data_IF_153234582104
#
_entry.id   IF_153234582104
#
_cell.length_a   1.000
_cell.length_b   1.000
_cell.length_c   1.000
_cell.angle_alpha   90.00
_cell.angle_beta   90.00
_cell.angle_gamma   90.00
#
_symmetry.space_group_name_H-M   'P 1'
#
loop_
_entity.id
_entity.type
_entity.pdbx_description
1 polymer ?
#
# COMPACT_ATOMS: atom_id res chain seq x y z
N UNK A 1 16.67 -54.00 55.10
CA UNK A 1 16.63 -52.76 54.86
C UNK A 1 14.42 -52.78 54.03
N UNK A 2 13.68 -51.96 55.12
CA UNK A 2 12.62 -51.71 54.29
C UNK A 2 12.48 -50.40 53.65
N UNK A 3 11.62 -49.03 52.94
CA UNK A 3 10.02 -50.31 53.00
C UNK A 3 9.88 -49.76 51.45
N UNK A 4 8.17 -50.23 51.66
CA UNK A 4 7.31 -50.33 50.77
C UNK A 4 6.74 -48.52 50.75
N UNK A 5 6.80 -48.00 49.23
CA UNK A 5 6.31 -46.35 49.14
C UNK A 5 4.55 -46.58 48.13
N UNK A 6 3.55 -46.15 48.84
CA UNK A 6 2.26 -46.46 48.05
C UNK A 6 2.05 -45.47 47.31
N UNK A 7 1.11 -46.16 46.23
CA UNK A 7 0.46 -45.40 44.96
C UNK A 7 -1.04 -44.77 45.60
N UNK A 8 -0.77 -43.49 45.74
CA UNK A 8 -1.69 -42.57 46.45
C UNK A 8 -2.19 -42.02 44.62
N UNK A 9 -3.46 -42.40 44.31
CA UNK A 9 -4.49 -41.62 43.71
C UNK A 9 -4.74 -39.93 44.18
N UNK A 10 -4.83 -39.12 43.37
CA UNK A 10 -5.57 -37.79 43.93
C UNK A 10 -6.27 -37.62 42.86
N UNK A 11 -7.74 -37.52 43.43
CA UNK A 11 -8.60 -37.13 42.35
C UNK A 11 -8.69 -35.17 42.51
N UNK A 12 -7.91 -35.02 41.85
CA UNK A 12 -8.26 -33.38 41.94
C UNK A 12 -9.69 -32.97 41.43
N UNK A 13 -10.81 -32.81 42.57
CA UNK A 13 -11.77 -31.96 42.28
C UNK A 13 -11.58 -30.41 41.52
N UNK A 14 -11.57 -30.52 40.75
CA UNK A 14 -11.95 -29.05 39.75
C UNK A 14 -12.97 -28.23 40.44
N UNK A 15 -12.53 -27.19 40.87
CA UNK A 15 -13.81 -25.96 41.91
C UNK A 15 -13.65 -25.10 40.47
N UNK A 16 -14.74 -24.36 40.01
CA UNK A 16 -14.78 -23.57 39.19
C UNK A 16 -14.18 -22.12 39.67
N UNK A 17 -13.35 -21.85 38.89
CA UNK A 17 -12.27 -20.54 38.91
C UNK A 17 -13.45 -19.39 39.03
N UNK A 18 -13.98 -18.33 39.54
CA UNK A 18 -14.48 -17.18 39.26
C UNK A 18 -13.84 -15.79 39.00
N UNK A 19 -13.96 -15.28 37.75
CA UNK A 19 -13.27 -14.34 37.14
C UNK A 19 -13.19 -13.08 38.26
N UNK A 20 -11.55 -12.38 38.22
CA UNK A 20 -11.33 -11.17 39.32
C UNK A 20 -12.12 -9.89 38.55
N UNK A 21 -13.03 -9.20 39.73
CA UNK A 21 -13.42 -7.78 39.97
C UNK A 21 -12.39 -6.75 38.98
N UNK A 22 -12.22 -6.22 37.99
CA UNK A 22 -11.92 -5.02 38.01
C UNK A 22 -11.94 -3.85 38.70
N UNK A 23 -10.69 -3.07 39.12
CA UNK A 23 -10.88 -2.19 40.17
C UNK A 23 -11.08 -0.94 39.38
N UNK A 24 -12.10 -0.48 40.56
CA UNK A 24 -12.79 0.71 40.32
C UNK A 24 -11.58 2.12 40.95
N UNK A 25 -11.78 2.81 39.43
CA UNK A 25 -10.99 4.46 39.70
C UNK A 25 -11.78 5.11 40.25
N UNK A 26 -11.51 5.88 41.13
CA UNK A 26 -12.09 7.22 41.51
C UNK A 26 -12.51 8.12 40.63
N UNK A 27 -14.11 8.57 40.56
CA UNK A 27 -14.41 9.65 39.60
C UNK A 27 -13.86 10.85 40.55
N UNK A 28 -13.41 12.03 40.18
CA UNK A 28 -13.10 13.13 40.93
C UNK A 28 -14.69 14.02 41.24
N UNK A 29 -14.65 14.34 42.15
CA UNK A 29 -15.74 14.91 43.17
C UNK A 29 -15.95 16.50 42.79
N UNK A 30 -17.49 16.45 42.14
CA UNK A 30 -17.92 17.60 41.98
C UNK A 30 -17.23 18.93 43.40
N UNK A 31 -16.62 20.16 42.40
CA UNK A 31 -16.60 21.39 42.99
C UNK A 31 -17.84 22.50 42.75
N UNK A 32 -18.79 22.67 43.97
CA UNK A 32 -19.45 23.77 43.80
C UNK A 32 -18.90 25.22 44.10
N UNK A 33 -18.55 25.71 42.94
CA UNK A 33 -17.85 27.07 43.22
C UNK A 33 -18.63 28.05 42.32
N UNK A 34 -19.57 28.80 43.03
CA UNK A 34 -20.38 30.45 42.50
C UNK A 34 -20.56 30.99 41.57
N UNK A 35 -22.12 31.06 41.51
CA UNK A 35 -22.30 32.42 40.57
C UNK A 35 -21.76 33.22 40.04
N UNK A 36 -21.25 33.70 38.72
CA UNK A 36 -21.38 34.89 38.60
C UNK A 36 -22.19 35.42 37.52
N UNK A 37 -22.91 35.86 37.56
CA UNK A 37 -24.20 36.44 36.45
C UNK A 37 -23.48 37.26 35.62
N UNK A 38 -23.62 36.91 34.10
CA UNK A 38 -23.51 37.93 33.31
C UNK A 38 -24.57 38.03 32.13
N UNK A 39 -24.82 39.03 31.18
CA UNK A 39 -26.43 39.47 30.87
C UNK A 39 -27.00 38.55 29.82
N UNK A 40 -27.75 38.66 29.72
CA UNK A 40 -29.10 37.59 28.74
C UNK A 40 -28.36 38.49 27.26
N UNK A 41 -27.96 37.16 26.74
CA UNK A 41 -28.11 37.34 25.26
C UNK A 41 -29.03 36.58 24.69
N UNK A 42 -29.52 36.90 23.78
CA UNK A 42 -30.77 36.06 22.56
C UNK A 42 -30.60 34.79 22.83
N UNK A 43 -31.70 33.93 22.98
CA UNK A 43 -31.61 32.34 22.99
C UNK A 43 -31.52 32.16 21.20
N UNK A 44 -30.62 31.99 20.20
CA UNK A 44 -30.33 31.71 19.13
C UNK A 44 -30.87 30.04 19.46
N UNK A 45 -31.65 30.24 18.10
CA UNK A 45 -32.11 29.01 17.70
C UNK A 45 -31.38 27.74 17.27
N UNK A 46 -31.17 26.79 18.08
CA UNK A 46 -30.37 25.77 17.12
C UNK A 46 -29.75 25.40 16.27
N UNK A 47 -30.91 26.34 15.24
CA UNK A 47 -30.57 26.14 13.59
C UNK A 47 -29.74 27.33 13.25
N UNK A 48 -29.87 28.51 14.12
CA UNK A 48 -29.46 29.83 14.23
C UNK A 48 -27.61 29.71 14.59
N UNK A 49 -27.46 29.07 15.36
CA UNK A 49 -26.12 28.81 15.55
C UNK A 49 -25.20 27.65 15.04
N UNK A 50 -26.32 26.58 14.30
CA UNK A 50 -25.43 25.68 13.15
C UNK A 50 -24.79 26.37 12.36
N UNK A 51 -25.97 27.16 11.62
CA UNK A 51 -25.56 28.24 10.82
C UNK A 51 -24.38 29.04 10.74
N UNK A 52 -23.75 29.61 12.16
CA UNK A 52 -22.88 30.30 12.81
C UNK A 52 -21.43 29.99 12.31
N UNK A 53 -21.26 28.47 13.32
CA UNK A 53 -20.22 27.58 13.24
C UNK A 53 -20.51 26.62 11.98
N UNK A 54 -21.06 26.27 10.97
CA UNK A 54 -21.16 25.68 9.54
C UNK A 54 -20.15 26.57 8.67
N UNK A 55 -20.62 27.87 8.72
CA UNK A 55 -20.17 29.35 7.71
C UNK A 55 -18.48 29.75 8.38
N UNK A 56 -17.91 28.84 9.67
CA UNK A 56 -16.64 29.97 10.57
C UNK A 56 -15.73 28.39 10.75
N UNK A 57 -15.95 27.39 9.78
CA UNK A 57 -15.04 26.05 10.41
C UNK A 57 -15.49 24.68 9.34
N UNK A 58 -16.45 24.82 8.51
CA UNK A 58 -16.59 24.43 7.49
C UNK A 58 -14.99 24.39 5.90
N UNK A 59 -14.62 25.81 6.52
CA UNK A 59 -13.14 25.97 5.59
C UNK A 59 -12.02 24.98 5.80
N UNK A 60 -12.21 23.94 6.20
CA UNK A 60 -10.79 22.59 6.30
C UNK A 60 -10.33 22.43 6.78
N UNK A 61 -10.45 22.60 8.68
CA UNK A 61 -9.45 22.20 9.49
C UNK A 61 -10.21 21.10 10.83
N UNK A 62 -11.58 21.51 11.34
CA UNK A 62 -11.78 20.17 11.74
C UNK A 62 -12.85 19.36 10.80
N UNK A 63 -12.85 18.10 11.42
CA UNK A 63 -14.09 16.99 11.18
C UNK A 63 -15.05 17.39 11.65
N UNK A 64 -16.08 17.11 10.82
CA UNK A 64 -17.53 17.15 10.74
C UNK A 64 -18.15 16.59 12.33
N UNK A 65 -17.61 15.52 12.44
CA UNK A 65 -17.34 14.80 13.46
C UNK A 65 -17.06 15.74 14.88
N UNK A 66 -16.08 16.11 14.87
CA UNK A 66 -15.86 17.55 16.01
C UNK A 66 -16.43 18.55 15.94
N UNK A 67 -16.89 19.01 14.92
CA UNK A 67 -17.30 20.45 14.82
C UNK A 67 -19.45 20.06 15.56
N UNK A 68 -19.76 18.68 14.81
CA UNK A 68 -21.07 18.53 16.00
C UNK A 68 -20.95 18.21 17.31
N UNK A 69 -19.85 16.92 17.75
CA UNK A 69 -19.53 17.27 18.95
C UNK A 69 -19.26 18.57 20.22
N UNK A 70 -18.76 19.38 19.01
CA UNK A 70 -18.57 20.80 20.04
C UNK A 70 -19.48 21.50 20.07
N UNK A 71 -20.58 21.47 18.97
CA UNK A 71 -22.11 21.97 18.85
C UNK A 71 -23.05 21.29 19.87
N UNK A 72 -23.55 20.41 20.49
CA UNK A 72 -24.16 19.28 21.09
C UNK A 72 -23.51 19.00 22.38
N UNK A 73 -22.14 19.53 22.29
CA UNK A 73 -21.35 19.41 23.76
C UNK A 73 -22.26 20.41 24.76
N UNK A 74 -21.86 21.72 24.06
CA UNK A 74 -22.18 23.28 24.30
C UNK A 74 -23.69 23.03 24.79
N UNK A 75 -24.91 22.26 24.51
CA UNK A 75 -25.74 22.46 25.00
C UNK A 75 -26.40 20.95 25.96
N UNK A 76 -25.27 20.04 26.44
CA UNK A 76 -25.43 19.30 27.01
C UNK A 76 -25.96 18.05 26.51
N UNK A 77 -26.15 17.86 25.05
CA UNK A 77 -26.66 16.83 24.51
C UNK A 77 -25.47 15.71 24.51
N UNK A 78 -25.32 14.32 24.21
CA UNK A 78 -24.23 13.81 23.44
C UNK A 78 -24.40 12.80 22.43
N UNK A 79 -24.03 13.04 21.03
CA UNK A 79 -24.55 11.96 20.38
C UNK A 79 -23.39 11.05 20.48
N UNK A 80 -24.77 9.96 19.97
CA UNK A 80 -24.04 8.42 20.38
C UNK A 80 -24.32 7.93 18.62
N UNK A 81 -23.18 7.16 18.37
CA UNK A 81 -22.97 6.49 17.10
C UNK A 81 -22.73 4.83 17.34
N UNK A 82 -23.77 4.30 15.89
CA UNK A 82 -23.50 2.92 16.21
C UNK A 82 -23.44 2.86 14.99
N UNK A 83 -22.71 1.22 15.08
CA UNK A 83 -22.77 0.96 13.27
C UNK A 83 -23.70 -0.30 13.12
N UNK A 84 -25.02 0.17 12.15
CA UNK A 84 -25.92 -0.81 12.01
C UNK A 84 -25.34 -1.73 11.12
N UNK A 85 -24.44 -1.42 10.25
CA UNK A 85 -24.33 -2.68 9.21
C UNK A 85 -23.10 -2.78 7.83
N UNK A 86 -22.45 -3.49 8.06
CA UNK A 86 -21.14 -3.83 6.91
C UNK A 86 -21.67 -4.31 5.94
N UNK A 87 -22.29 -3.79 4.59
CA UNK A 87 -22.21 -4.51 3.09
C UNK A 87 -21.19 -4.50 2.80
N UNK A 88 -21.20 -5.02 1.11
CA UNK A 88 -20.52 -4.79 0.06
C UNK A 88 -19.60 -5.96 0.15
N UNK A 89 -18.59 -6.45 -0.98
CA UNK A 89 -17.71 -7.05 -1.18
C UNK A 89 -16.76 -6.71 -0.25
N UNK A 90 -15.81 -7.65 0.15
CA UNK A 90 -14.54 -7.56 0.80
C UNK A 90 -13.43 -6.35 -0.13
N UNK A 91 -13.22 -6.57 -0.82
CA UNK A 91 -12.69 -5.70 -1.44
C UNK A 91 -13.11 -4.29 -2.06
N UNK A 92 -14.70 -3.80 -1.75
CA UNK A 92 -15.41 -2.82 -1.59
C UNK A 92 -16.53 -2.30 -0.71
N UNK A 93 -16.14 -2.72 0.63
CA UNK A 93 -16.63 -2.69 2.21
C UNK A 93 -17.84 -1.58 2.11
N UNK A 94 -18.90 -1.35 2.32
CA UNK A 94 -19.63 -0.48 2.91
C UNK A 94 -20.36 -0.29 4.15
N UNK A 95 -19.94 0.69 4.87
CA UNK A 95 -20.28 1.12 6.24
C UNK A 95 -21.27 1.43 6.13
N UNK A 96 -22.63 1.47 7.26
CA UNK A 96 -23.34 2.18 7.64
C UNK A 96 -23.32 2.46 9.37
N UNK A 97 -23.32 4.22 9.86
CA UNK A 97 -23.60 4.53 10.93
C UNK A 97 -25.08 5.45 11.17
N UNK A 98 -25.18 4.96 12.31
CA UNK A 98 -26.42 5.85 13.05
C UNK A 98 -26.03 6.68 13.89
N UNK A 99 -26.10 7.97 14.03
CA UNK A 99 -26.48 9.11 14.59
C UNK A 99 -27.75 9.19 15.51
N UNK A 100 -27.60 9.36 16.98
CA UNK A 100 -29.06 9.52 17.64
C UNK A 100 -28.59 10.90 18.59
N UNK A 101 -29.30 11.12 18.50
CA UNK A 101 -29.97 12.88 19.36
C UNK A 101 -30.66 11.93 20.78
N UNK A 102 -29.78 12.53 21.99
CA UNK A 102 -31.35 12.27 23.29
C UNK A 102 -31.80 11.03 23.05
N UNK A 103 -30.92 10.06 22.64
CA UNK A 103 -31.45 8.71 22.45
C UNK A 103 -32.87 8.43 21.37
N UNK A 104 -33.45 9.58 20.73
CA UNK A 104 -33.82 10.13 19.49
C UNK A 104 -33.22 9.67 18.44
N UNK A 105 -32.81 8.81 16.86
CA UNK A 105 -33.03 8.26 15.65
C UNK A 105 -32.17 10.04 14.71
N UNK A 106 -31.80 10.75 14.92
CA UNK A 106 -31.32 11.83 13.74
C UNK A 106 -30.68 11.48 12.68
N UNK A 107 -29.99 11.23 12.35
CA UNK A 107 -28.97 10.75 10.60
C UNK A 107 -28.64 9.37 10.65
N UNK A 108 -28.56 8.83 9.14
CA UNK A 108 -27.65 8.04 8.77
C UNK A 108 -26.62 8.17 8.31
N UNK A 109 -25.24 7.63 8.35
CA UNK A 109 -24.35 7.91 6.99
C UNK A 109 -23.65 6.45 6.45
N UNK A 110 -23.01 6.68 5.56
CA UNK A 110 -21.97 5.55 4.77
C UNK A 110 -20.85 5.77 4.21
N UNK A 111 -20.45 4.91 4.40
CA UNK A 111 -18.99 5.45 3.50
C UNK A 111 -18.17 4.01 3.62
N UNK A 112 -16.98 3.77 3.07
CA UNK A 112 -16.08 2.80 2.68
C UNK A 112 -15.03 2.58 3.98
N UNK A 113 -14.96 3.07 4.62
CA UNK A 113 -14.46 3.01 5.98
C UNK A 113 -15.61 3.48 7.14
N UNK A 114 -15.32 2.62 8.63
CA UNK A 114 -15.58 3.09 9.43
C UNK A 114 -15.71 4.33 10.02
N UNK A 115 -14.78 5.29 9.59
CA UNK A 115 -14.11 6.31 10.04
C UNK A 115 -14.85 7.68 9.27
N UNK A 116 -14.88 6.91 7.81
CA UNK A 116 -15.86 8.00 6.69
C UNK A 116 -17.37 7.78 6.87
N UNK A 117 -17.71 6.39 6.89
CA UNK A 117 -18.99 6.61 7.23
C UNK A 117 -19.39 7.29 8.54
N UNK A 118 -18.63 7.38 9.88
CA UNK A 118 -19.18 7.99 10.84
C UNK A 118 -19.42 9.37 10.42
N UNK A 119 -18.48 10.11 9.82
CA UNK A 119 -18.08 11.33 9.27
C UNK A 119 -19.32 11.79 8.45
N UNK A 120 -19.72 11.02 7.48
CA UNK A 120 -20.61 11.10 6.58
C UNK A 120 -22.15 11.03 7.55
N UNK A 121 -22.28 10.50 8.53
CA UNK A 121 -23.39 10.56 9.49
C UNK A 121 -23.24 11.56 10.23
N UNK A 122 -22.23 12.60 10.74
CA UNK A 122 -22.46 13.34 11.62
C UNK A 122 -22.42 14.54 10.22
N UNK A 123 -22.04 14.93 9.32
CA UNK A 123 -22.12 15.71 8.69
C UNK A 123 -23.78 15.82 7.85
N UNK A 124 -24.42 14.62 7.64
CA UNK A 124 -25.62 14.53 7.38
C UNK A 124 -26.45 15.57 8.40
N UNK A 125 -25.96 15.05 9.71
CA UNK A 125 -27.01 15.72 10.80
C UNK A 125 -26.69 16.99 10.82
N UNK A 126 -25.44 17.81 10.80
CA UNK A 126 -24.63 19.26 10.56
C UNK A 126 -26.32 20.02 9.51
N UNK A 127 -26.22 19.19 8.85
CA UNK A 127 -26.39 19.77 7.54
C UNK A 127 -28.33 19.75 7.15
N UNK A 128 -28.70 19.00 8.38
CA UNK A 128 -29.96 18.42 8.75
C UNK A 128 -30.46 19.84 9.80
N UNK A 129 -29.16 20.59 10.70
CA UNK A 129 -29.30 21.36 11.91
C UNK A 129 -29.09 22.74 10.93
N UNK A 130 -28.51 22.92 10.36
CA UNK A 130 -28.27 23.97 9.34
C UNK A 130 -29.62 24.87 8.21
N UNK A 131 -30.48 23.46 8.15
CA UNK A 131 -31.47 23.44 7.48
C UNK A 131 -30.81 23.38 5.87
N UNK A 132 -30.09 23.05 5.23
CA UNK A 132 -29.74 21.98 4.00
C UNK A 132 -30.72 21.20 3.50
N UNK A 133 -31.27 20.43 4.38
CA UNK A 133 -31.29 19.04 3.78
C UNK A 133 -32.96 18.96 4.62
N UNK A 134 -33.84 17.99 3.77
CA UNK A 134 -35.13 17.54 4.89
C UNK A 134 -34.81 16.07 5.38
N UNK A 135 -35.89 15.63 6.27
CA UNK A 135 -35.47 14.74 7.54
C UNK A 135 -35.49 13.57 6.32
N UNK A 136 -36.54 13.33 5.35
CA UNK A 136 -36.37 12.21 4.72
C UNK A 136 -35.02 12.10 3.48
N UNK A 137 -34.42 13.36 3.28
CA UNK A 137 -33.42 12.91 2.40
C UNK A 137 -31.67 12.52 2.89
N UNK A 138 -31.94 13.24 4.05
CA UNK A 138 -30.64 12.60 5.39
C UNK A 138 -30.66 11.41 5.74
N UNK A 139 -31.95 10.59 5.31
CA UNK A 139 -32.45 8.79 5.54
C UNK A 139 -32.00 8.26 4.56
N UNK A 140 -31.97 8.67 3.13
CA UNK A 140 -32.20 8.24 2.22
C UNK A 140 -30.79 7.99 1.52
N UNK A 141 -29.48 7.63 2.13
CA UNK A 141 -28.53 6.93 0.87
C UNK A 141 -28.64 5.74 0.72
N UNK A 142 -29.97 5.57 -0.44
CA UNK A 142 -29.02 4.40 -1.23
C UNK A 142 -28.28 4.10 -1.99
N UNK A 143 -26.94 3.51 -1.66
CA UNK A 143 -25.89 3.49 -2.64
C UNK A 143 -26.02 4.00 -4.31
N UNK A 144 -25.58 4.98 -4.43
CA UNK A 144 -25.88 5.52 -5.96
C UNK A 144 -24.14 4.92 -6.22
N UNK A 145 -24.22 4.04 -7.10
CA UNK A 145 -22.82 3.37 -7.48
C UNK A 145 -22.40 4.28 -9.15
N UNK A 146 -21.18 5.55 -9.13
CA UNK A 146 -21.34 5.80 -10.35
C UNK A 146 -20.97 7.86 -9.98
N UNK A 147 -21.16 8.30 -8.28
CA UNK A 147 -21.15 9.50 -8.18
C UNK A 147 -19.22 9.55 -8.22
N UNK A 148 -18.70 11.01 -8.35
CA UNK A 148 -16.89 10.99 -8.84
C UNK A 148 -16.55 10.90 -7.34
N UNK A 149 -15.00 10.65 -7.33
CA UNK A 149 -14.24 10.54 -6.29
C UNK A 149 -14.37 11.76 -5.35
N UNK A 150 -15.22 11.68 -3.80
CA UNK A 150 -14.83 12.17 -2.78
C UNK A 150 -14.35 11.75 -1.79
N UNK A 151 -13.13 10.96 -2.29
CA UNK A 151 -12.11 10.58 -0.92
C UNK A 151 -10.84 11.52 -0.98
N UNK A 152 -11.63 12.86 -0.89
CA UNK A 152 -10.68 14.15 -1.27
C UNK A 152 -10.56 15.06 0.28
N UNK A 153 -11.61 14.71 0.69
CA UNK A 153 -11.87 15.95 2.21
C UNK A 153 -11.74 15.51 3.36
N UNK A 154 -10.97 14.92 3.83
CA UNK A 154 -10.79 14.24 5.14
C UNK A 154 -8.84 14.38 5.49
N UNK A 155 -8.35 15.90 4.39
CA UNK A 155 -7.34 15.38 4.56
C UNK A 155 -6.75 16.03 5.67
N UNK A 156 -5.94 15.77 6.84
CA UNK A 156 -5.26 15.78 7.66
C UNK A 156 -4.45 16.81 7.29
N UNK A 157 -3.76 18.07 7.98
CA UNK A 157 -3.62 19.43 7.74
C UNK A 157 -1.89 19.17 7.19
N UNK A 158 -1.19 18.08 6.88
CA UNK A 158 0.03 17.60 7.16
C UNK A 158 0.25 16.67 6.26
N UNK A 159 -1.11 15.90 5.66
CA UNK A 159 -0.74 14.67 4.27
C UNK A 159 -1.18 15.95 3.04
N UNK A 160 0.14 16.68 2.69
CA UNK A 160 0.99 17.23 1.44
C UNK A 160 0.67 16.19 0.50
N UNK A 161 -0.30 16.84 -0.56
CA UNK A 161 -0.07 16.47 -1.96
C UNK A 161 -0.35 15.25 -2.70
N UNK A 162 -0.14 14.09 -2.22
CA UNK A 162 -0.22 12.51 -2.18
C UNK A 162 -2.03 12.15 -2.63
N UNK A 163 -2.58 12.85 -3.36
CA UNK A 163 -4.37 12.08 -3.92
C UNK A 163 -4.15 10.50 -4.04
N UNK A 164 -4.78 9.87 -3.55
CA UNK A 164 -5.19 8.11 -3.74
C UNK A 164 -3.91 6.94 -3.21
N UNK A 165 -3.88 6.20 -3.60
CA UNK A 165 -3.37 4.63 -2.85
C UNK A 165 -2.09 4.86 -4.18
N UNK A 166 -0.81 5.33 -4.40
CA UNK A 166 -0.07 5.35 -5.26
C UNK A 166 1.18 3.75 -5.35
N UNK A 167 1.07 3.15 -3.95
CA UNK A 167 1.89 2.05 -3.75
C UNK A 167 0.62 0.89 -4.73
N UNK A 168 -0.72 1.07 -4.23
CA UNK A 168 -1.26 0.30 -4.70
C UNK A 168 -1.48 0.06 -6.69
N UNK A 169 -1.03 1.41 -7.12
CA UNK A 169 -1.34 1.72 -8.50
C UNK A 169 -0.03 1.32 -9.09
N UNK A 170 1.32 1.76 -8.01
CA UNK A 170 2.59 0.78 -8.80
C UNK A 170 2.75 -0.30 -8.51
N UNK A 171 2.00 -1.26 -7.42
CA UNK A 171 1.97 -2.90 -7.57
C UNK A 171 1.22 -3.07 -8.60
N UNK A 172 -0.13 -2.78 -8.73
CA UNK A 172 -0.78 -3.19 -10.02
C UNK A 172 -0.21 -2.91 -10.98
N UNK A 173 0.15 -1.61 -11.55
CA UNK A 173 1.02 -1.83 -12.54
C UNK A 173 2.20 -2.36 -13.00
N UNK A 174 2.93 -3.10 -11.93
CA UNK A 174 4.21 -3.84 -11.86
C UNK A 174 3.34 -5.38 -12.33
N UNK A 175 2.24 -5.51 -11.25
CA UNK A 175 1.61 -6.98 -11.61
C UNK A 175 1.06 -7.31 -13.50
N UNK A 176 0.64 -6.31 -13.94
CA UNK A 176 0.06 -6.11 -15.31
C UNK A 176 1.35 -6.13 -16.33
N UNK A 177 2.39 -5.45 -16.25
CA UNK A 177 3.27 -5.35 -16.55
C UNK A 177 4.75 -7.08 -16.83
N UNK A 178 3.75 -7.94 -15.75
CA UNK A 178 4.49 -8.94 -15.35
C UNK A 178 6.33 -8.72 -14.70
N UNK A 179 6.16 -7.31 -13.82
CA UNK A 179 7.61 -6.93 -13.82
C UNK A 179 7.52 -7.65 -12.05
N UNK A 180 8.69 -7.77 -11.19
CA UNK A 180 8.69 -7.73 -10.33
C UNK A 180 8.15 -6.94 -9.01
N UNK A 181 7.90 -7.45 -7.86
CA UNK A 181 7.39 -6.86 -6.86
C UNK A 181 7.98 -5.09 -6.35
N UNK A 182 7.45 -4.33 -6.07
CA UNK A 182 8.77 -3.00 -6.01
C UNK A 182 9.45 -2.77 -4.70
N UNK A 183 10.33 -3.08 -4.59
CA UNK A 183 11.13 -3.16 -3.57
C UNK A 183 11.59 -1.77 -2.67
N UNK A 184 11.29 -1.73 -1.30
CA UNK A 184 11.53 -0.81 -0.55
C UNK A 184 12.76 -0.95 0.36
N UNK A 185 13.23 0.27 0.30
CA UNK A 185 14.49 0.63 0.95
C UNK A 185 14.72 1.55 2.25
N UNK A 186 14.55 1.65 3.29
CA UNK A 186 14.54 2.69 4.16
C UNK A 186 16.15 3.00 4.12
N UNK A 187 16.40 4.40 4.02
CA UNK A 187 17.37 4.62 3.30
C UNK A 187 17.37 6.29 4.24
N UNK A 188 18.41 6.50 5.63
CA UNK A 188 18.34 7.43 6.43
C UNK A 188 16.98 7.86 7.37
N UNK A 189 17.21 8.70 7.96
CA UNK A 189 16.66 9.76 9.43
C UNK A 189 17.36 10.04 9.22
N UNK A 190 17.48 12.07 8.85
CA UNK A 190 17.95 12.99 8.69
C UNK A 190 17.15 14.13 9.26
N UNK A 191 17.72 15.22 10.03
CA UNK A 191 17.18 16.29 10.72
C UNK A 191 16.93 16.38 12.21
N UNK A 192 16.86 17.08 13.43
CA UNK A 192 16.53 17.41 14.16
C UNK A 192 15.37 16.69 15.20
N UNK A 193 15.39 16.44 16.20
CA UNK A 193 13.99 15.09 16.73
C UNK A 193 12.59 15.63 16.27
N UNK A 194 12.84 16.79 16.35
CA UNK A 194 11.62 18.22 16.33
C UNK A 194 11.13 18.35 14.59
N UNK A 195 11.73 17.99 13.95
CA UNK A 195 12.31 18.46 12.16
C UNK A 195 12.80 17.12 11.41
N UNK A 196 12.22 15.76 12.11
CA UNK A 196 12.69 14.50 11.19
C UNK A 196 12.44 13.89 10.04
N UNK A 197 12.87 14.20 9.10
CA UNK A 197 12.86 13.75 7.60
C UNK A 197 13.19 12.49 7.31
N UNK A 198 12.38 11.37 6.91
CA UNK A 198 12.51 10.06 6.38
C UNK A 198 12.98 10.03 4.60
N UNK A 199 14.01 9.49 4.38
CA UNK A 199 13.94 8.96 2.99
C UNK A 199 13.54 7.36 2.76
N UNK A 200 12.77 7.05 1.87
CA UNK A 200 12.31 5.56 1.17
C UNK A 200 12.63 5.96 0.16
N UNK A 201 13.79 5.01 -0.70
CA UNK A 201 13.59 4.28 -2.30
C UNK A 201 12.86 3.58 -2.22
N UNK A 202 12.51 3.56 -3.77
CA UNK A 202 11.96 2.46 -4.34
C UNK A 202 11.96 2.10 -5.75
N UNK A 203 12.66 0.36 -5.29
CA UNK A 203 13.43 -0.04 -6.93
C UNK A 203 12.40 -0.67 -7.63
N UNK A 204 12.34 -0.38 -9.04
CA UNK A 204 11.49 -1.67 -9.79
C UNK A 204 12.00 -1.63 -10.78
N UNK A 205 12.74 -3.04 -11.26
CA UNK A 205 13.53 -3.68 -12.18
C UNK A 205 14.84 -3.04 -11.86
N UNK A 206 15.46 -2.14 -12.79
CA UNK A 206 16.35 -0.96 -12.95
C UNK A 206 16.32 0.37 -12.81
N UNK A 207 14.88 0.79 -12.14
CA UNK A 207 14.60 1.95 -11.52
C UNK A 207 14.59 2.06 -10.74
N UNK A 208 15.35 3.39 -9.95
CA UNK A 208 14.63 3.66 -8.24
C UNK A 208 14.57 4.95 -8.50
N UNK A 209 13.43 5.34 -7.28
CA UNK A 209 13.13 6.40 -7.30
C UNK A 209 13.16 6.82 -5.58
N UNK A 210 13.37 8.11 -5.19
CA UNK A 210 13.20 8.22 -3.68
C UNK A 210 12.18 9.51 -3.51
N UNK A 211 11.70 9.31 -2.07
CA UNK A 211 10.75 9.76 -1.72
C UNK A 211 10.79 10.16 -0.32
N UNK A 212 11.19 11.26 0.00
CA UNK A 212 11.50 12.11 1.25
C UNK A 212 10.58 12.57 2.32
N UNK A 213 9.69 12.40 3.47
CA UNK A 213 8.82 13.05 4.24
C UNK A 213 8.92 13.29 5.43
N UNK A 214 7.85 13.82 6.55
CA UNK A 214 7.97 13.82 7.56
C UNK A 214 7.33 12.17 8.57
N UNK A 215 7.33 11.39 7.50
CA UNK A 215 7.02 9.67 8.07
C UNK A 215 7.21 9.06 7.55
N UNK A 216 8.08 7.84 7.37
CA UNK A 216 8.29 6.75 6.82
C UNK A 216 7.02 6.31 5.82
N UNK A 217 5.96 6.12 6.63
CA UNK A 217 4.41 6.35 5.81
C UNK A 217 4.57 7.72 4.26
N UNK A 218 4.63 8.36 4.52
CA UNK A 218 4.66 9.77 3.31
C UNK A 218 5.65 9.69 2.89
N UNK A 219 6.75 8.98 3.45
CA UNK A 219 8.11 8.76 2.03
C UNK A 219 7.56 7.55 1.35
N UNK A 220 7.33 6.71 2.33
CA UNK A 220 7.02 5.45 0.92
C UNK A 220 5.96 5.73 0.25
N UNK A 221 5.16 6.62 0.65
CA UNK A 221 4.15 6.78 -0.41
C UNK A 221 4.87 7.70 -1.91
N UNK A 222 5.13 8.46 -1.01
CA UNK A 222 6.03 9.35 -2.09
C UNK A 222 7.06 9.11 -3.36
N UNK A 223 7.75 7.82 -2.86
CA UNK A 223 8.69 7.53 -3.49
C UNK A 223 7.91 6.33 -4.70
N UNK A 224 6.84 5.54 -4.37
CA UNK A 224 5.73 5.11 -4.80
C UNK A 224 4.94 5.64 -6.21
N UNK A 225 4.87 7.06 -5.86
CA UNK A 225 4.10 8.16 -6.61
C UNK A 225 5.00 8.26 -7.87
N UNK A 226 6.45 9.10 -7.65
CA UNK A 226 7.34 9.13 -8.61
C UNK A 226 7.51 7.99 -8.98
N UNK A 227 8.02 6.46 -8.67
CA UNK A 227 8.18 5.28 -9.09
C UNK A 227 6.96 5.18 -10.39
N UNK A 228 5.55 5.26 -9.99
CA UNK A 228 4.29 4.80 -10.68
C UNK A 228 4.72 5.76 -12.17
N UNK A 229 4.75 7.28 -12.18
CA UNK A 229 4.78 8.37 -12.72
C UNK A 229 6.00 7.95 -13.69
N UNK A 230 7.61 7.49 -13.13
CA UNK A 230 8.28 7.47 -14.00
C UNK A 230 8.27 6.42 -14.98
N UNK A 231 7.87 5.35 -14.68
CA UNK A 231 7.19 3.81 -15.36
C UNK A 231 6.20 4.45 -16.38
N UNK A 232 5.09 4.99 -15.95
CA UNK A 232 4.16 5.49 -17.02
C UNK A 232 4.56 5.82 -17.84
N UNK A 233 5.53 7.09 -18.16
CA UNK A 233 5.76 7.66 -19.54
C UNK A 233 6.67 7.30 -20.45
N UNK A 234 7.26 5.69 -19.88
CA UNK A 234 8.15 4.95 -20.84
C UNK A 234 7.09 4.48 -22.01
N UNK A 235 7.63 4.60 -23.39
CA UNK A 235 7.08 3.66 -24.02
C UNK A 235 7.72 2.37 -24.35
N UNK A 236 6.76 1.45 -24.46
CA UNK A 236 7.39 0.07 -24.35
C UNK A 236 7.78 -0.47 -25.32
N UNK A 237 9.18 -0.95 -24.68
CA UNK A 237 9.87 -1.81 -25.02
C UNK A 237 10.21 -3.40 -24.58
N UNK A 238 10.16 -4.08 -24.99
CA UNK A 238 9.23 -5.69 -24.49
C UNK A 238 10.97 -5.91 -23.56
N UNK A 239 10.40 -7.22 -22.91
CA UNK A 239 11.73 -7.79 -22.21
C UNK A 239 12.64 -7.37 -21.50
N UNK A 240 12.16 -6.88 -19.92
CA UNK A 240 14.05 -6.86 -19.36
C UNK A 240 13.85 -7.14 -18.04
N UNK A 241 13.72 -8.80 -18.33
CA UNK A 241 13.83 -9.93 -17.75
C UNK A 241 15.21 -10.51 -18.19
N UNK A 242 16.32 -9.26 -18.56
CA UNK A 242 17.53 -9.76 -18.40
C UNK A 242 18.17 -9.43 -16.92
N UNK A 243 18.35 -10.49 -15.76
CA UNK A 243 18.77 -10.76 -14.87
C UNK A 243 19.86 -9.75 -14.56
N UNK A 244 20.84 -9.69 -13.51
CA UNK A 244 22.15 -9.13 -13.13
C UNK A 244 22.98 -9.68 -13.84
N UNK A 245 23.78 -8.29 -14.44
CA UNK A 245 25.26 -8.31 -14.77
C UNK A 245 25.93 -7.15 -15.22
N UNK A 246 26.64 -6.65 -14.74
CA UNK A 246 26.80 -5.17 -14.81
C UNK A 246 27.98 -5.86 -15.79
N UNK A 247 27.16 -4.77 -16.78
CA UNK A 247 27.73 -4.44 -18.30
C UNK A 247 28.86 -3.52 -18.14
N UNK A 248 29.70 -4.34 -17.85
CA UNK A 248 31.44 -3.53 -18.32
C UNK A 248 31.05 -4.01 -20.08
N UNK A 249 31.12 -2.32 -20.56
CA UNK A 249 30.82 -2.18 -21.77
C UNK A 249 32.25 -2.63 -23.06
N UNK A 250 30.92 -3.96 -23.25
CA UNK A 250 31.75 -4.70 -24.45
C UNK A 250 30.79 -4.77 -25.83
N UNK A 251 30.20 -3.60 -26.22
CA UNK A 251 29.60 -3.43 -27.19
C UNK A 251 30.64 -2.60 -27.90
N UNK A 252 31.85 -3.25 -28.17
CA UNK A 252 32.65 -3.00 -29.80
C UNK A 252 31.48 -4.09 -30.38
N UNK A 253 31.12 -2.68 -31.43
CA UNK A 253 30.79 -3.01 -32.81
C UNK A 253 31.58 -4.28 -33.72
N UNK A 254 31.27 -4.93 -33.93
CA UNK A 254 31.65 -6.15 -34.71
C UNK A 254 32.83 -7.15 -34.22
N UNK A 255 32.44 -7.86 -33.20
CA UNK A 255 33.29 -8.69 -32.23
C UNK A 255 32.14 -10.22 -32.84
N UNK A 256 33.00 -10.72 -33.39
CA UNK A 256 32.87 -12.35 -34.27
C UNK A 256 32.31 -13.10 -32.90
N UNK A 257 32.01 -13.77 -32.08
CA UNK A 257 32.15 -14.71 -30.87
C UNK A 257 32.27 -16.28 -31.55
N UNK A 258 31.72 -16.38 -32.94
CA UNK A 258 32.45 -17.67 -33.59
C UNK A 258 33.58 -18.18 -33.48
N UNK A 259 34.37 -16.71 -34.30
CA UNK A 259 35.63 -17.33 -34.25
C UNK A 259 36.38 -17.14 -32.66
N UNK A 260 35.89 -15.97 -32.59
CA UNK A 260 36.61 -16.01 -30.60
C UNK A 260 36.13 -17.51 -30.29
N UNK A 261 35.36 -17.73 -30.15
CA UNK A 261 35.05 -19.06 -29.22
C UNK A 261 36.06 -20.71 -30.02
N UNK A 262 36.39 -20.45 -31.64
CA UNK A 262 36.81 -21.70 -32.07
C UNK A 262 38.28 -21.30 -31.50
N UNK A 263 38.56 -19.88 -31.72
CA UNK A 263 40.09 -19.58 -30.77
C UNK A 263 40.62 -20.36 -29.49
N UNK A 264 39.04 -19.86 -28.85
CA UNK A 264 39.84 -20.68 -27.33
C UNK A 264 39.46 -21.59 -27.57
N UNK A 265 38.73 -22.69 -28.46
CA UNK A 265 38.95 -24.06 -28.15
C UNK A 265 40.12 -24.54 -28.63
N UNK A 266 40.93 -24.11 -29.79
CA UNK A 266 42.07 -24.10 -30.14
C UNK A 266 43.14 -24.43 -29.02
N UNK A 267 43.05 -23.22 -27.94
CA UNK A 267 44.42 -22.96 -27.17
C UNK A 267 44.05 -23.82 -25.94
N UNK A 268 42.60 -24.27 -26.07
CA UNK A 268 42.01 -24.76 -25.15
C UNK A 268 42.19 -26.41 -24.99
N UNK A 269 42.33 -26.66 -26.21
CA UNK A 269 41.87 -28.39 -26.75
C UNK A 269 41.25 -28.61 -26.51
N UNK A 270 39.93 -28.18 -26.80
CA UNK A 270 38.70 -28.45 -26.71
C UNK A 270 37.82 -28.11 -28.33
N UNK A 271 37.02 -29.27 -28.62
CA UNK A 271 36.75 -28.42 -29.81
C UNK A 271 35.13 -27.86 -29.81
N UNK A 272 34.78 -27.63 -30.90
CA UNK A 272 33.41 -26.69 -31.04
C UNK A 272 32.65 -27.01 -31.82
N UNK A 273 31.44 -27.58 -31.86
CA UNK A 273 30.90 -28.22 -33.03
C UNK A 273 29.54 -27.37 -32.83
N UNK A 274 28.89 -26.78 -34.15
CA UNK A 274 27.52 -26.38 -34.10
C UNK A 274 26.43 -27.10 -35.09
N UNK A 275 25.24 -27.11 -34.37
CA UNK A 275 24.31 -28.07 -34.28
C UNK A 275 22.90 -26.96 -35.05
N UNK A 276 22.75 -27.12 -36.39
CA UNK A 276 21.84 -25.78 -36.72
C UNK A 276 20.29 -27.03 -36.49
N UNK A 277 19.45 -26.32 -35.94
CA UNK A 277 18.06 -26.51 -36.13
C UNK A 277 17.40 -26.73 -37.04
N UNK A 278 16.83 -27.43 -38.09
CA UNK A 278 15.52 -26.77 -39.20
C UNK A 278 14.64 -26.27 -38.36
N UNK A 279 14.08 -26.68 -37.63
CA UNK A 279 12.82 -26.37 -37.31
C UNK A 279 12.43 -24.77 -36.68
N UNK A 280 12.10 -24.16 -37.13
CA UNK A 280 12.31 -22.43 -36.71
C UNK A 280 10.96 -22.43 -35.28
N UNK A 281 11.74 -21.70 -34.39
CA UNK A 281 11.45 -21.47 -33.05
C UNK A 281 9.73 -21.36 -33.07
N UNK A 282 8.94 -21.26 -31.71
CA UNK A 282 7.88 -21.03 -31.88
C UNK A 282 7.24 -19.12 -32.32
N UNK A 283 8.26 -18.50 -32.62
CA UNK A 283 8.73 -16.91 -32.47
C UNK A 283 9.13 -16.72 -33.79
N UNK A 284 9.28 -17.86 -35.34
CA UNK A 284 9.89 -17.95 -36.34
C UNK A 284 11.61 -17.75 -36.27
N UNK A 285 11.89 -17.61 -35.17
CA UNK A 285 13.62 -17.72 -35.17
C UNK A 285 14.57 -18.79 -35.69
N UNK A 286 15.28 -18.45 -36.30
CA UNK A 286 16.50 -19.37 -36.19
C UNK A 286 17.48 -19.89 -35.17
N UNK A 287 17.21 -21.50 -35.23
CA UNK A 287 18.19 -21.97 -33.49
C UNK A 287 18.96 -22.24 -33.96
N UNK A 288 20.28 -22.47 -33.02
CA UNK A 288 21.93 -23.28 -33.26
C UNK A 288 22.02 -23.80 -31.70
N UNK A 289 22.41 -24.95 -31.09
CA UNK A 289 22.92 -25.89 -30.49
C UNK A 289 24.49 -25.57 -30.87
N UNK A 290 25.33 -24.94 -29.72
CA UNK A 290 26.51 -25.06 -29.46
C UNK A 290 27.32 -26.43 -28.63
N UNK A 291 28.00 -27.15 -29.37
CA UNK A 291 28.58 -28.23 -28.52
C UNK A 291 30.35 -27.84 -28.46
N UNK A 292 30.18 -27.53 -26.45
CA UNK A 292 32.15 -27.67 -26.57
C UNK A 292 32.45 -29.30 -25.80
N UNK A 293 33.08 -29.98 -26.68
CA UNK A 293 33.83 -31.21 -26.18
C UNK A 293 34.48 -30.75 -24.63
N UNK A 294 34.23 -30.01 -23.84
CA UNK A 294 35.22 -29.76 -22.55
C UNK A 294 34.11 -31.07 -21.53
N UNK A 295 34.94 -30.69 -20.20
CA UNK A 295 34.85 -31.72 -19.25
C UNK A 295 34.11 -31.11 -18.19
N UNK A 296 33.19 -31.07 -17.70
CA UNK A 296 31.47 -31.95 -18.38
C UNK A 296 31.07 -31.03 -19.67
N UNK A 297 30.70 -32.09 -20.82
CA UNK A 297 30.29 -31.45 -21.95
C UNK A 297 29.59 -30.77 -21.96
N UNK A 298 29.77 -29.61 -22.21
CA UNK A 298 28.46 -28.18 -22.20
C UNK A 298 28.00 -27.96 -23.79
N UNK A 299 26.64 -28.09 -23.74
CA UNK A 299 25.71 -27.91 -24.78
C UNK A 299 25.08 -26.16 -24.15
N UNK A 300 25.37 -25.03 -25.31
CA UNK A 300 24.43 -24.49 -24.89
C UNK A 300 23.81 -23.70 -26.33
N UNK A 301 22.62 -23.38 -26.07
CA UNK A 301 21.63 -22.63 -26.87
C UNK A 301 21.65 -21.45 -27.44
N UNK A 302 21.31 -21.08 -28.73
CA UNK A 302 21.13 -19.63 -29.28
C UNK A 302 20.41 -19.47 -30.43
N UNK A 303 19.49 -18.31 -30.31
CA UNK A 303 18.42 -18.06 -31.29
C UNK A 303 18.64 -16.38 -32.09
N UNK A 304 18.19 -16.71 -33.27
CA UNK A 304 18.75 -15.68 -33.97
C UNK A 304 17.71 -15.18 -34.95
N UNK A 305 17.39 -14.32 -36.16
CA UNK A 305 16.59 -13.60 -36.41
C UNK A 305 17.15 -14.70 -37.94
N UNK A 306 18.46 -14.95 -38.03
CA UNK A 306 19.83 -15.39 -39.27
C UNK A 306 19.88 -16.22 -38.56
N UNK A 307 20.72 -17.67 -39.34
CA UNK A 307 21.23 -18.86 -39.19
C UNK A 307 22.83 -18.02 -38.53
N UNK A 308 23.01 -17.22 -38.75
CA UNK A 308 24.60 -16.70 -38.49
C UNK A 308 24.41 -15.59 -37.29
N UNK A 309 23.17 -15.46 -37.03
CA UNK A 309 22.84 -15.04 -35.48
C UNK A 309 22.55 -15.54 -34.45
N UNK A 310 21.90 -17.05 -35.38
CA UNK A 310 21.70 -18.04 -33.86
C UNK A 310 22.81 -18.77 -33.26
N UNK A 311 23.73 -18.86 -34.38
CA UNK A 311 25.35 -19.10 -34.30
C UNK A 311 26.20 -17.96 -33.31
N UNK A 312 26.00 -16.71 -33.45
CA UNK A 312 26.48 -16.03 -32.73
C UNK A 312 26.16 -15.54 -31.04
N UNK A 313 24.78 -15.87 -31.20
CA UNK A 313 23.87 -16.25 -29.70
C UNK A 313 23.80 -17.03 -29.00
N UNK A 314 24.22 -18.29 -29.74
CA UNK A 314 24.91 -19.75 -29.03
C UNK A 314 26.62 -19.20 -28.29
N UNK A 315 26.87 -19.22 -29.50
CA UNK A 315 28.71 -18.52 -28.98
C UNK A 315 28.65 -17.73 -28.32
N UNK A 316 28.12 -16.30 -27.92
CA UNK A 316 27.84 -16.24 -26.91
C UNK A 316 27.79 -16.36 -25.39
N UNK A 317 26.26 -17.00 -25.51
CA UNK A 317 25.86 -18.39 -24.18
C UNK A 317 27.78 -19.35 -24.08
N UNK A 318 28.05 -19.82 -24.87
CA UNK A 318 29.08 -20.67 -25.00
C UNK A 318 30.45 -19.84 -23.82
N UNK A 319 30.46 -18.96 -24.34
CA UNK A 319 31.73 -17.90 -23.71
C UNK A 319 31.54 -17.45 -22.33
N UNK A 320 30.13 -16.84 -22.02
CA UNK A 320 29.99 -16.75 -20.77
C UNK A 320 30.17 -17.89 -19.97
N UNK A 321 29.16 -18.73 -20.48
CA UNK A 321 29.47 -20.65 -19.54
C UNK A 321 30.79 -20.54 -19.81
N UNK A 322 32.02 -20.55 -20.18
CA UNK A 322 33.29 -20.88 -20.06
C UNK A 322 34.19 -19.57 -18.88
N UNK A 323 33.56 -18.30 -18.77
CA UNK A 323 33.46 -17.28 -18.08
C UNK A 323 33.28 -17.56 -16.60
N UNK A 324 32.39 -18.50 -16.69
CA UNK A 324 31.73 -18.88 -15.56
C UNK A 324 32.58 -19.78 -14.46
N UNK A 325 33.21 -20.84 -15.51
CA UNK A 325 34.12 -21.85 -15.37
C UNK A 325 34.90 -21.85 -14.90
N UNK A 326 35.62 -20.36 -15.29
CA UNK A 326 37.47 -20.04 -15.04
C UNK A 326 37.48 -19.29 -13.97
N UNK A 327 36.11 -18.24 -13.43
CA UNK A 327 35.87 -17.45 -12.06
C UNK A 327 36.16 -18.29 -11.26
N UNK A 328 37.27 -18.52 -10.48
CA UNK A 328 37.66 -18.60 -9.24
C UNK A 328 37.90 -17.80 -8.38
#
# INVERSE_FOLDING_TARGET
>A
MEPVGHMISQHSTILPVQPPSTPHYPHPRKNKTSQKHLPSMQTLTLTEEAKLVYNNDVNGTKTPVSVLQELLCRRGITPKYELVQIEGAIHEPVFRYRVFLNNEFAATGTGRSKKDAKHSAAKNLLDLLVGKQSAEQANQSNGTPGAPDITTQVVSPYDDKVMGNPIGWLQEMCMSKRWPPPFYNKENEKGLPHEREFTVSCQVLKFREEGTGKSKKLAKRLAAQKMWQALRDMPSEGNLLESDEETVNLKKKDFDYVKFLQEIGKEQSFEVTYVDVEEKSFIGKSQCLVQLSTLPVAVCYGCGETLADAQADAAHNALEYLRIMTKK
#
